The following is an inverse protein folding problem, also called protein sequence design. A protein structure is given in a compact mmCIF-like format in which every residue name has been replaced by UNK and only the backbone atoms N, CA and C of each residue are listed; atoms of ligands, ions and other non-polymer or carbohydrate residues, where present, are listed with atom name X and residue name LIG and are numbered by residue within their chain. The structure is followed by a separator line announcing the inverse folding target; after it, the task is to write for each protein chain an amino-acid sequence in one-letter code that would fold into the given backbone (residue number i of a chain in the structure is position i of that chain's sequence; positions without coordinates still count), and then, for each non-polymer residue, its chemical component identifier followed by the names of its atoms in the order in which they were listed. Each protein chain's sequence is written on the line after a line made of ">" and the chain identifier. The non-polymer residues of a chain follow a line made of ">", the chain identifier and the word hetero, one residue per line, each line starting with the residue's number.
data_IF_873936014411
#
_entry.id   IF_873936014411
#
_cell.length_a   1.000
_cell.length_b   1.000
_cell.length_c   1.000
_cell.angle_alpha   90.00
_cell.angle_beta   90.00
_cell.angle_gamma   90.00
#
_symmetry.space_group_name_H-M   'P 1'
#
loop_
_entity.id
_entity.type
_entity.pdbx_description
1 polymer ?
#
# COMPACT_ATOMS: atom_id res chain seq x y z
N UNK A 1 2.25 23.92 4.05
CA UNK A 1 2.59 22.98 3.45
C UNK A 1 3.86 22.85 2.68
N UNK A 2 4.75 21.70 3.06
CA UNK A 2 6.33 21.66 2.30
C UNK A 2 6.28 21.15 0.89
N UNK A 3 6.52 21.47 0.04
CA UNK A 3 5.90 21.51 -1.58
C UNK A 3 7.16 19.89 -1.92
N UNK A 4 8.13 20.13 -1.12
CA UNK A 4 9.32 19.22 -1.59
C UNK A 4 9.00 17.94 -1.34
N UNK A 5 8.16 17.95 0.08
CA UNK A 5 8.44 16.64 0.88
C UNK A 5 6.55 15.96 0.42
N UNK A 6 5.67 16.64 -0.21
CA UNK A 6 4.72 15.96 -1.07
C UNK A 6 5.46 15.21 -2.31
N UNK A 7 5.85 15.95 -3.17
CA UNK A 7 6.54 15.50 -4.24
C UNK A 7 7.67 14.60 -4.26
N UNK A 8 8.40 14.30 -2.61
CA UNK A 8 8.93 13.15 -2.42
C UNK A 8 8.20 11.91 -2.18
N UNK A 9 7.20 12.45 -1.41
CA UNK A 9 6.12 11.39 -1.07
C UNK A 9 5.49 10.97 -2.41
N UNK A 10 4.80 11.65 -3.06
CA UNK A 10 4.06 11.23 -4.65
C UNK A 10 5.29 9.98 -5.51
N UNK A 11 6.61 10.16 -5.68
CA UNK A 11 7.45 9.67 -6.56
C UNK A 11 7.65 8.00 -5.84
N UNK A 12 7.11 8.05 -4.01
CA UNK A 12 7.65 6.82 -3.48
C UNK A 12 6.12 6.36 -3.67
N UNK A 13 5.11 7.11 -3.68
CA UNK A 13 3.54 6.31 -3.41
C UNK A 13 3.72 5.46 -6.02
N UNK A 14 4.17 5.86 -6.10
CA UNK A 14 4.47 5.65 -7.97
C UNK A 14 5.04 4.72 -8.14
N UNK A 15 6.34 4.53 -7.01
CA UNK A 15 7.13 3.58 -7.22
C UNK A 15 6.64 2.60 -6.48
N UNK A 16 5.93 2.36 -6.15
CA UNK A 16 4.56 0.89 -5.15
C UNK A 16 4.13 0.14 -5.96
N UNK A 17 4.23 0.51 -7.57
CA UNK A 17 3.49 -0.25 -8.45
C UNK A 17 4.44 -1.94 -8.56
N UNK A 18 3.70 -2.66 -8.65
CA UNK A 18 4.50 -4.13 -8.37
C UNK A 18 5.05 -4.28 -9.39
N UNK A 19 6.57 -5.21 -9.31
CA UNK A 19 7.05 -5.47 -10.78
C UNK A 19 7.56 -4.56 -11.71
N UNK A 20 6.92 -3.23 -11.35
CA UNK A 20 7.49 -2.08 -12.42
C UNK A 20 8.54 -1.34 -11.75
N UNK A 21 9.55 -1.27 -12.73
CA UNK A 21 11.04 -0.14 -12.40
C UNK A 21 10.57 1.31 -13.35
N UNK A 22 10.85 2.19 -12.68
CA UNK A 22 10.41 3.57 -12.99
C UNK A 22 11.64 3.99 -13.69
N UNK A 23 12.15 4.23 -14.97
CA UNK A 23 13.01 5.49 -15.37
C UNK A 23 12.58 6.99 -14.78
N UNK A 24 13.81 7.83 -14.75
CA UNK A 24 13.35 9.64 -14.71
C UNK A 24 12.50 9.89 -15.65
N UNK A 25 12.87 9.48 -16.97
CA UNK A 25 11.67 9.94 -17.98
C UNK A 25 9.74 9.63 -17.50
N UNK A 26 9.66 8.08 -17.41
CA UNK A 26 8.49 8.01 -16.87
C UNK A 26 7.52 8.45 -15.40
N UNK A 27 8.29 8.61 -14.62
CA UNK A 27 8.27 9.19 -13.55
C UNK A 27 8.08 11.04 -13.32
N UNK A 28 8.77 11.38 -15.16
CA UNK A 28 8.63 12.87 -15.09
C UNK A 28 7.44 13.34 -15.63
N UNK A 29 7.06 12.25 -16.56
CA UNK A 29 5.95 11.74 -17.59
C UNK A 29 4.17 12.06 -16.89
N UNK A 30 4.57 11.30 -15.75
CA UNK A 30 3.67 10.38 -14.49
C UNK A 30 3.06 11.78 -13.42
N UNK A 31 4.04 12.59 -12.85
CA UNK A 31 4.63 13.55 -12.18
C UNK A 31 4.17 14.97 -12.49
N UNK A 32 4.67 15.22 -13.77
CA UNK A 32 4.74 16.94 -14.28
C UNK A 32 6.16 17.37 -13.89
N UNK A 33 7.14 16.72 -12.90
CA UNK A 33 8.04 17.21 -12.51
C UNK A 33 9.12 17.29 -13.51
N UNK A 34 10.11 18.70 -12.91
CA UNK A 34 11.46 17.98 -14.05
C UNK A 34 12.29 17.14 -14.41
N UNK A 35 13.01 16.50 -14.63
CA UNK A 35 13.88 15.63 -14.42
C UNK A 35 14.97 15.44 -13.24
N UNK A 36 15.50 17.12 -13.47
CA UNK A 36 16.46 17.70 -12.43
C UNK A 36 15.59 17.48 -10.79
N UNK A 37 14.85 17.62 -10.83
CA UNK A 37 14.26 17.47 -9.57
C UNK A 37 13.44 16.29 -8.75
N UNK A 38 13.21 15.32 -9.74
CA UNK A 38 13.22 14.14 -9.64
C UNK A 38 14.34 13.16 -9.19
N UNK A 39 15.28 13.30 -10.29
CA UNK A 39 16.96 13.13 -10.07
C UNK A 39 17.56 13.39 -8.40
N UNK A 40 17.49 14.59 -8.21
CA UNK A 40 17.98 15.29 -7.08
C UNK A 40 16.84 14.48 -5.88
N UNK A 41 15.46 14.03 -5.38
CA UNK A 41 14.94 13.53 -4.76
C UNK A 41 15.00 12.16 -4.15
N UNK A 42 15.12 11.38 -6.11
CA UNK A 42 15.76 9.76 -5.90
C UNK A 42 17.10 9.75 -5.58
N UNK A 43 18.32 10.85 -5.71
CA UNK A 43 19.39 10.66 -5.31
C UNK A 43 19.40 9.99 -3.68
N UNK A 44 18.77 11.20 -3.13
CA UNK A 44 17.85 11.18 -1.36
C UNK A 44 17.52 10.08 -0.48
N UNK A 45 16.85 9.27 -1.36
CA UNK A 45 16.64 8.37 -1.70
C UNK A 45 16.73 6.80 -1.32
N UNK A 46 18.06 7.23 -2.43
CA UNK A 46 18.94 5.95 -2.35
C UNK A 46 20.02 6.39 -1.37
N UNK A 47 20.29 7.33 -0.88
CA UNK A 47 21.24 7.67 0.31
C UNK A 47 20.77 7.02 1.28
N UNK A 48 19.32 7.00 1.23
CA UNK A 48 18.62 6.24 2.58
C UNK A 48 18.53 5.04 2.35
N UNK A 49 18.51 4.38 1.13
CA UNK A 49 18.41 3.00 0.55
C UNK A 49 16.60 2.88 0.96
N UNK A 50 15.67 4.10 0.35
CA UNK A 50 14.51 3.69 0.54
C UNK A 50 14.34 3.28 -0.84
N UNK A 51 15.09 4.12 -1.66
CA UNK A 51 14.76 3.93 -3.15
C UNK A 51 16.54 3.07 -3.54
N UNK A 52 16.21 1.87 -4.61
CA UNK A 52 17.52 1.48 -5.26
C UNK A 52 17.41 1.42 -6.39
N UNK A 53 18.54 1.98 -7.36
CA UNK A 53 18.99 2.04 -8.76
C UNK A 53 19.38 1.30 -9.51
N UNK A 54 19.34 0.25 -10.22
CA UNK A 54 19.70 -0.81 -11.48
C UNK A 54 20.44 0.58 -11.90
N UNK A 55 22.09 0.18 -11.63
CA UNK A 55 22.73 0.75 -12.86
C UNK A 55 23.06 0.47 -14.41
N UNK A 56 22.29 -0.44 -14.45
CA UNK A 56 22.36 -1.07 -15.71
C UNK A 56 21.51 -0.95 -16.77
N UNK A 57 20.13 -0.74 -16.15
CA UNK A 57 18.86 -0.52 -16.91
C UNK A 57 18.50 1.29 -16.74
N UNK A 58 19.27 2.26 -15.70
CA UNK A 58 18.69 3.33 -15.23
C UNK A 58 17.49 3.41 -14.58
N UNK A 59 16.96 2.42 -14.03
CA UNK A 59 15.38 2.16 -13.50
C UNK A 59 15.42 2.20 -12.34
N UNK A 60 14.26 2.94 -11.13
CA UNK A 60 14.66 3.01 -9.37
C UNK A 60 13.34 2.03 -9.13
N UNK A 61 13.31 2.04 -8.08
CA UNK A 61 12.42 0.72 -7.43
C UNK A 61 12.41 1.06 -6.00
N UNK A 62 11.57 0.28 -4.85
CA UNK A 62 11.73 0.94 -3.80
C UNK A 62 12.66 0.05 -3.37
N UNK A 63 13.16 0.28 -1.79
CA UNK A 63 14.41 0.00 -1.32
C UNK A 63 14.07 -0.66 -0.23
N UNK A 64 15.06 -1.78 0.25
CA UNK A 64 14.79 -2.51 1.62
C UNK A 64 14.48 -1.49 2.92
N UNK A 65 14.99 -0.17 2.97
CA UNK A 65 15.26 0.45 3.95
C UNK A 65 13.04 0.70 4.49
N UNK A 66 12.47 1.07 3.61
CA UNK A 66 11.05 0.82 3.44
C UNK A 66 10.63 -0.61 4.23
N UNK A 67 11.04 -1.66 3.99
CA UNK A 67 10.54 -2.73 4.48
C UNK A 67 10.79 -2.51 6.30
N UNK A 68 11.85 -1.92 7.15
CA UNK A 68 12.06 -1.63 8.22
C UNK A 68 10.99 -0.70 8.85
N UNK A 69 10.72 0.22 8.11
CA UNK A 69 10.37 0.94 8.54
C UNK A 69 8.66 0.77 8.60
N UNK A 70 7.80 0.09 7.60
CA UNK A 70 6.92 -0.60 7.52
C UNK A 70 6.40 -1.96 8.54
N UNK A 71 7.43 -2.52 9.20
CA UNK A 71 7.29 -3.14 9.89
C UNK A 71 7.43 -2.73 11.47
N UNK A 72 8.50 -1.77 11.84
CA UNK A 72 7.57 -0.65 12.53
C UNK A 72 6.56 0.16 13.13
N UNK A 73 6.21 0.56 11.47
CA UNK A 73 4.63 0.72 11.73
C UNK A 73 3.77 -0.34 12.02
N UNK A 74 3.53 -1.49 11.82
CA UNK A 74 2.95 -2.40 11.42
C UNK A 74 2.81 -3.19 12.73
N UNK A 75 4.25 -3.27 13.92
CA UNK A 75 4.18 -3.37 15.19
C UNK A 75 3.77 -2.42 16.36
N UNK A 76 3.02 -1.33 15.76
CA UNK A 76 2.29 -0.33 16.70
C UNK A 76 0.72 -0.42 16.49
N UNK A 77 0.79 -1.28 15.42
CA UNK A 77 -0.94 -1.99 15.68
C UNK A 77 -0.96 -3.18 16.01
N UNK A 78 -1.50 -2.82 17.34
CA UNK A 78 -1.89 -3.85 18.52
C UNK A 78 -2.74 -5.16 17.73
N UNK A 79 -3.86 -4.77 16.75
CA UNK A 79 -4.80 -5.25 16.64
C UNK A 79 -4.36 -6.54 15.90
N UNK A 80 -3.35 -7.03 15.37
CA UNK A 80 -3.20 -7.88 14.42
C UNK A 80 -3.07 -9.28 15.56
N UNK A 81 -2.52 -8.85 16.87
CA UNK A 81 -2.21 -9.87 17.36
C UNK A 81 -3.12 -10.05 18.39
N UNK A 82 -4.33 -9.58 18.62
CA UNK A 82 -5.56 -9.77 19.05
C UNK A 82 -6.64 -10.61 17.61
N UNK A 83 -6.60 -10.30 16.74
CA UNK A 83 -7.51 -11.03 15.77
C UNK A 83 -6.58 -11.59 14.86
N UNK A 84 -5.71 -12.46 15.07
CA UNK A 84 -5.12 -13.43 14.22
C UNK A 84 -5.93 -14.38 14.57
N UNK A 85 -6.11 -14.96 16.09
CA UNK A 85 -6.76 -16.28 16.51
C UNK A 85 -8.12 -16.53 15.84
N UNK A 86 -8.97 -14.68 15.46
CA UNK A 86 -10.25 -15.27 14.86
C UNK A 86 -9.90 -15.00 13.50
N UNK A 87 -9.07 -14.67 12.91
CA UNK A 87 -9.01 -14.98 11.64
C UNK A 87 -8.53 -16.75 10.98
N UNK A 88 -7.80 -16.96 12.05
CA UNK A 88 -7.55 -18.70 12.27
C UNK A 88 -8.80 -19.67 12.40
N UNK A 89 -9.63 -19.10 13.22
CA UNK A 89 -11.03 -19.82 13.69
C UNK A 89 -12.12 -19.68 12.80
N UNK A 90 -12.04 -18.22 11.50
CA UNK A 90 -12.88 -17.95 10.70
C UNK A 90 -12.30 -18.59 9.42
N UNK A 91 -11.49 -18.77 8.72
CA UNK A 91 -10.64 -19.40 7.96
C UNK A 91 -11.51 -21.43 8.12
N UNK A 92 -11.04 -22.09 9.15
CA UNK A 92 -11.16 -22.98 9.44
C UNK A 92 -12.92 -23.31 9.36
N UNK A 93 -13.69 -22.30 9.97
CA UNK A 93 -15.10 -22.51 10.20
C UNK A 93 -15.68 -22.62 8.78
N UNK A 94 -15.09 -21.40 7.97
CA UNK A 94 -15.93 -21.17 6.57
C UNK A 94 -15.25 -21.69 5.20
N UNK A 95 -13.66 -22.29 5.95
CA UNK A 95 -13.02 -23.18 4.51
C UNK A 95 -12.08 -21.79 3.48
N UNK A 96 -12.33 -20.40 3.95
CA UNK A 96 -12.64 -19.57 2.86
C UNK A 96 -11.13 -18.87 3.27
N UNK A 97 -10.55 -17.80 2.35
CA UNK A 97 -9.18 -16.73 3.33
C UNK A 97 -10.25 -15.99 4.18
N UNK A 98 -9.45 -15.67 5.25
CA UNK A 98 -9.86 -14.56 6.11
C UNK A 98 -8.68 -13.35 6.21
N UNK A 99 -9.34 -11.72 6.27
CA UNK A 99 -8.60 -10.81 5.99
C UNK A 99 -8.74 -10.01 7.53
N UNK A 100 -7.62 -9.04 7.69
CA UNK A 100 -7.78 -7.84 8.81
C UNK A 100 -7.56 -6.73 7.69
N UNK A 101 -8.29 -6.02 7.84
CA UNK A 101 -8.56 -4.95 6.47
C UNK A 101 -8.64 -3.81 7.65
N UNK A 102 -7.76 -2.21 7.65
CA UNK A 102 -7.90 -1.11 8.39
C UNK A 102 -8.09 -0.17 6.70
N UNK A 103 -9.34 0.43 7.72
CA UNK A 103 -9.24 2.20 6.94
C UNK A 103 -7.72 2.88 6.49
N UNK A 104 -7.66 3.75 5.89
CA UNK A 104 -6.54 4.66 5.87
C UNK A 104 -7.12 5.11 5.06
N UNK A 105 -7.63 6.61 5.15
CA UNK A 105 -8.12 7.41 4.49
C UNK A 105 -9.32 7.11 3.26
N UNK A 106 -9.36 6.95 2.37
CA UNK A 106 -10.41 6.57 1.42
C UNK A 106 -10.31 4.96 0.90
N UNK A 107 -9.13 4.52 1.55
CA UNK A 107 -8.40 3.06 1.03
C UNK A 107 -8.68 2.35 2.16
N UNK A 108 -8.60 0.45 1.86
CA UNK A 108 -8.62 -0.17 2.63
C UNK A 108 -7.60 -0.73 2.22
N UNK A 109 -6.58 -1.19 3.46
CA UNK A 109 -5.18 -1.74 3.79
C UNK A 109 -5.19 -3.09 4.00
N UNK A 110 -4.71 -3.91 3.46
CA UNK A 110 -4.65 -5.30 4.32
C UNK A 110 -3.34 -5.18 5.66
N UNK A 111 -3.70 -5.70 6.60
CA UNK A 111 -2.92 -6.06 7.46
C UNK A 111 -2.47 -7.54 7.86
N UNK A 112 -3.57 -8.28 7.65
CA UNK A 112 -3.41 -9.29 7.68
C UNK A 112 -4.13 -10.89 7.01
N UNK A 113 -3.53 -11.50 7.21
CA UNK A 113 -4.48 -12.92 6.18
C UNK A 113 -3.93 -13.90 6.81
N UNK A 114 -5.25 -15.17 6.33
CA UNK A 114 -4.92 -15.99 7.14
C UNK A 114 -5.38 -17.27 6.02
N UNK A 115 -4.90 -18.12 4.83
CA UNK A 115 -5.30 -18.69 4.19
C UNK A 115 -6.17 -20.40 4.27
N UNK A 116 -7.12 -20.17 3.82
CA UNK A 116 -8.38 -21.51 3.73
C UNK A 116 -7.60 -22.49 2.96
N UNK A 117 -8.33 -23.46 2.83
CA UNK A 117 -7.89 -24.79 2.05
C UNK A 117 -8.04 -24.65 0.68
N UNK A 118 -8.95 -23.87 0.20
CA UNK A 118 -9.21 -23.81 -1.16
C UNK A 118 -8.08 -23.22 -2.23
N UNK A 119 -8.22 -23.66 -3.54
CA UNK A 119 -7.10 -23.47 -4.19
C UNK A 119 -7.35 -22.17 -5.29
N UNK A 120 -8.95 -21.57 -5.31
CA UNK A 120 -8.70 -20.42 -5.74
C UNK A 120 -8.54 -19.72 -4.61
N UNK A 121 -7.50 -18.72 -5.25
CA UNK A 121 -7.28 -17.55 -3.96
C UNK A 121 -7.68 -15.89 -4.76
N UNK A 122 -8.09 -15.06 -3.80
CA UNK A 122 -7.64 -13.70 -4.27
C UNK A 122 -6.56 -13.23 -3.82
N UNK A 123 -6.30 -13.01 -4.37
CA UNK A 123 -4.49 -12.08 -4.60
C UNK A 123 -4.73 -11.15 -3.77
N UNK A 124 -4.75 -11.09 -2.68
CA UNK A 124 -4.48 -9.63 -1.67
C UNK A 124 -3.41 -9.77 -0.69
N UNK A 125 -2.50 -9.51 -0.25
CA UNK A 125 -1.10 -9.93 0.52
C UNK A 125 -1.42 -8.34 1.40
N UNK A 126 -0.10 -8.58 2.30
CA UNK A 126 -0.25 -7.27 3.26
C UNK A 126 0.77 -6.07 2.33
N UNK A 127 -0.15 -5.36 2.99
CA UNK A 127 0.30 -4.06 2.51
C UNK A 127 -0.45 -3.40 1.30
N UNK A 128 -1.77 -4.63 0.82
CA UNK A 128 -2.30 -4.17 -0.60
C UNK A 128 -3.21 -2.82 -0.05
N UNK A 129 -3.79 -2.02 -0.85
CA UNK A 129 -4.52 -0.79 -0.94
C UNK A 129 -5.28 -0.71 -2.10
N UNK A 130 -7.21 -0.67 -1.71
CA UNK A 130 -8.18 -0.56 -3.11
C UNK A 130 -8.80 0.47 -2.16
N UNK A 131 -9.96 0.63 -2.82
CA UNK A 131 -11.08 2.21 -2.69
C UNK A 131 -11.61 0.97 -2.16
N UNK A 132 -12.12 1.57 -1.25
CA UNK A 132 -13.66 0.99 -0.27
C UNK A 132 -14.69 0.62 -1.12
N UNK A 133 -15.17 0.82 -2.28
CA UNK A 133 -16.04 0.17 -2.75
C UNK A 133 -15.78 -1.07 -3.50
N UNK A 134 -14.89 -1.23 -3.33
CA UNK A 134 -13.58 -2.47 -4.25
C UNK A 134 -14.00 -4.01 -3.60
N UNK A 135 -14.52 -4.66 -4.09
CA UNK A 135 -14.88 -6.03 -3.52
C UNK A 135 -15.27 -6.15 -2.07
N UNK A 136 -16.08 -7.31 -2.04
CA UNK A 136 -16.95 -7.30 -0.61
C UNK A 136 -15.52 -7.08 0.08
N UNK A 137 -14.85 -7.59 0.81
CA UNK A 137 -13.98 -6.93 1.89
C UNK A 137 -14.42 -5.75 2.49
N UNK A 138 -14.05 -4.96 1.54
CA UNK A 138 -13.72 -3.28 1.80
C UNK A 138 -15.12 -2.88 1.74
N UNK A 139 -15.99 -3.33 1.27
CA UNK A 139 -17.39 -2.55 1.31
C UNK A 139 -18.08 -3.34 3.07
N UNK A 140 -17.71 -4.11 3.56
CA UNK A 140 -17.43 -4.63 4.89
C UNK A 140 -17.59 -3.13 5.78
N UNK A 141 -16.15 -2.83 5.67
CA UNK A 141 -15.59 -1.38 6.12
C UNK A 141 -16.71 -0.38 5.73
N UNK A 142 -16.98 0.11 4.59
CA UNK A 142 -17.73 1.07 4.03
C UNK A 142 -19.21 1.08 4.56
N UNK A 143 -19.89 -0.02 4.41
CA UNK A 143 -21.23 -0.03 5.12
C UNK A 143 -21.16 0.35 6.62
N UNK A 144 -19.95 0.35 7.35
CA UNK A 144 -19.83 0.83 8.52
C UNK A 144 -19.49 2.27 9.26
N UNK A 145 -19.75 3.02 7.70
CA UNK A 145 -19.27 4.49 7.78
C UNK A 145 -20.24 5.26 8.10
N UNK A 146 -20.08 6.77 8.44
CA UNK A 146 -21.37 7.64 8.57
C UNK A 146 -22.27 7.67 7.36
N UNK A 147 -23.45 8.21 6.82
CA UNK A 147 -24.45 8.83 5.95
C UNK A 147 -23.25 9.46 5.01
N UNK A 148 -23.05 10.65 6.19
CA UNK A 148 -21.97 11.37 5.32
C UNK A 148 -21.01 11.11 4.82
N UNK A 149 -20.07 10.53 5.35
CA UNK A 149 -18.68 9.45 4.95
C UNK A 149 -19.23 9.28 3.51
N UNK A 150 -20.41 8.40 3.60
CA UNK A 150 -20.73 7.29 2.47
C UNK A 150 -20.93 7.95 1.48
N UNK A 151 -21.69 9.14 1.44
CA UNK A 151 -22.26 10.47 0.36
C UNK A 151 -21.04 10.92 0.01
N UNK A 152 -19.93 12.24 0.62
CA UNK A 152 -18.69 12.42 0.56
C UNK A 152 -18.22 11.26 -0.46
N UNK A 153 -17.86 9.97 -0.07
CA UNK A 153 -17.08 8.87 -0.72
C UNK A 153 -17.21 9.11 -1.97
N UNK A 154 -19.02 8.87 -2.34
CA UNK A 154 -19.42 8.15 -3.47
C UNK A 154 -19.77 9.18 -4.69
N UNK A 155 -19.18 10.74 -4.16
CA UNK A 155 -19.46 12.07 -5.03
C UNK A 155 -18.20 12.27 -5.29
N UNK A 156 -16.99 11.84 -5.04
CA UNK A 156 -15.67 11.72 -5.94
C UNK A 156 -15.29 10.60 -6.12
#
# INVERSE_FOLDING_TARGET
>A
MIQSLLRAMELLELLKEANHKYSIAELSESTGLPPSTIHRILQTFCEKKYVIRDEHAHTYQLGPALISLGRAAADNVRIQDAALPILKNLSYCTREDSYLIIQVGDKGLVLDKTDGPNHLKVVEEFGYEMDLHCGAIRKALLAFQSDEYIRRYLDT
#
